data_IF_543517996197
#
_entry.id   IF_543517996197
#
_cell.length_a   1.000
_cell.length_b   1.000
_cell.length_c   1.000
_cell.angle_alpha   90.00
_cell.angle_beta   90.00
_cell.angle_gamma   90.00
#
_symmetry.space_group_name_H-M   'P 1'
#
loop_
_entity.id
_entity.type
_entity.pdbx_description
1 polymer ?
#
# COMPACT_ATOMS: atom_id res chain seq x y z
N UNK A 1 -11.49 -9.26 -25.33
CA UNK A 1 -12.67 -9.32 -24.41
C UNK A 1 -12.58 -7.96 -24.24
N UNK A 2 -14.24 -7.07 -24.03
CA UNK A 2 -14.51 -5.99 -24.05
C UNK A 2 -15.17 -5.97 -22.61
N UNK A 3 -14.21 -6.00 -21.36
CA UNK A 3 -14.84 -6.49 -20.61
C UNK A 3 -15.66 -4.81 -19.56
N UNK A 4 -16.40 -4.12 -20.56
CA UNK A 4 -16.70 -2.35 -20.04
C UNK A 4 -18.32 -2.88 -19.03
N UNK A 5 -18.58 -3.93 -19.50
CA UNK A 5 -20.54 -4.01 -18.98
C UNK A 5 -20.97 -4.82 -17.93
N UNK A 6 -19.71 -5.97 -17.12
CA UNK A 6 -20.19 -6.87 -16.36
C UNK A 6 -20.94 -5.81 -14.84
N UNK A 7 -22.15 -6.51 -14.64
CA UNK A 7 -22.82 -6.18 -13.60
C UNK A 7 -23.21 -6.95 -12.64
N UNK A 8 -23.13 -8.53 -13.12
CA UNK A 8 -23.46 -9.57 -12.15
C UNK A 8 -21.79 -9.65 -11.43
N UNK A 9 -22.11 -10.08 -10.09
CA UNK A 9 -20.78 -10.46 -9.43
C UNK A 9 -20.04 -11.63 -9.91
N UNK A 10 -18.52 -11.60 -10.20
CA UNK A 10 -17.92 -12.62 -11.00
C UNK A 10 -16.16 -12.15 -11.52
N UNK A 11 -15.29 -12.64 -12.03
CA UNK A 11 -13.98 -12.65 -12.34
C UNK A 11 -14.35 -12.87 -14.35
N UNK A 12 -13.68 -11.74 -14.97
CA UNK A 12 -13.90 -11.96 -16.04
C UNK A 12 -12.50 -11.42 -16.54
N UNK A 13 -12.33 -11.94 -18.03
CA UNK A 13 -10.78 -12.23 -18.24
C UNK A 13 -11.02 -10.85 -19.05
N UNK A 14 -9.94 -10.19 -19.14
CA UNK A 14 -9.90 -9.64 -20.35
C UNK A 14 -8.44 -9.61 -21.13
N UNK A 15 -8.11 -10.63 -20.71
CA UNK A 15 -6.66 -11.18 -21.17
C UNK A 15 -5.35 -10.98 -20.71
N UNK A 16 -3.94 -11.94 -21.15
CA UNK A 16 -2.63 -11.51 -20.28
C UNK A 16 -2.75 -11.45 -18.99
N UNK A 17 -3.78 -12.50 -17.99
CA UNK A 17 -4.20 -12.74 -16.35
C UNK A 17 -4.11 -11.23 -16.23
N UNK A 18 -5.13 -10.42 -16.76
CA UNK A 18 -6.11 -8.85 -16.48
C UNK A 18 -7.34 -9.57 -16.31
N UNK A 19 -8.07 -9.49 -15.22
CA UNK A 19 -9.33 -9.35 -14.71
C UNK A 19 -9.83 -8.32 -14.75
N UNK A 20 -10.90 -8.47 -14.81
CA UNK A 20 -12.20 -7.36 -13.56
C UNK A 20 -12.86 -8.17 -12.89
N UNK A 21 -12.65 -7.86 -11.58
CA UNK A 21 -13.50 -8.66 -10.43
C UNK A 21 -14.54 -7.51 -9.89
N UNK A 22 -15.91 -8.34 -10.06
CA UNK A 22 -17.44 -7.84 -9.98
C UNK A 22 -17.67 -8.12 -8.41
N UNK A 23 -17.27 -7.33 -7.27
CA UNK A 23 -18.09 -7.76 -6.00
C UNK A 23 -19.44 -8.05 -5.38
N UNK A 24 -19.92 -8.75 -5.06
CA UNK A 24 -21.62 -9.07 -4.40
C UNK A 24 -22.46 -7.60 -4.39
N UNK A 25 -21.73 -6.59 -3.76
CA UNK A 25 -21.44 -4.90 -3.67
C UNK A 25 -21.85 -4.75 -4.72
N UNK A 26 -21.36 -5.42 -6.25
CA UNK A 26 -21.10 -4.36 -7.35
C UNK A 26 -20.24 -3.71 -7.05
N UNK A 27 -19.52 -3.37 -6.65
CA UNK A 27 -17.80 -2.96 -6.76
C UNK A 27 -17.23 -3.42 -7.54
N UNK A 28 -16.24 -2.95 -8.48
CA UNK A 28 -15.71 -3.12 -9.64
C UNK A 28 -14.09 -2.78 -9.29
N UNK A 29 -13.28 -3.57 -9.63
CA UNK A 29 -11.60 -3.62 -9.73
C UNK A 29 -10.82 -4.56 -10.25
N UNK A 30 -9.53 -3.90 -10.78
CA UNK A 30 -8.73 -4.46 -12.01
C UNK A 30 -7.45 -5.58 -11.08
N UNK A 31 -7.84 -6.78 -11.48
CA UNK A 31 -6.71 -7.58 -10.39
C UNK A 31 -6.03 -8.18 -12.10
N UNK A 32 -4.69 -8.12 -11.79
CA UNK A 32 -3.43 -8.91 -12.35
C UNK A 32 -3.29 -10.47 -11.78
N UNK A 33 -3.62 -11.40 -12.65
CA UNK A 33 -2.63 -12.23 -12.36
C UNK A 33 -1.96 -13.01 -12.94
N UNK A 34 -0.38 -13.31 -11.72
CA UNK A 34 0.73 -13.63 -12.49
C UNK A 34 1.58 -14.48 -11.37
N UNK A 35 2.57 -14.73 -11.78
CA UNK A 35 3.79 -15.93 -11.34
C UNK A 35 4.85 -14.53 -10.71
N UNK A 36 4.74 -13.92 -9.93
CA UNK A 36 5.98 -13.61 -8.86
C UNK A 36 7.26 -14.49 -8.56
N UNK A 37 7.92 -14.70 -8.61
CA UNK A 37 9.24 -15.11 -7.98
C UNK A 37 8.84 -16.60 -7.46
N UNK A 38 8.22 -17.25 -8.83
CA UNK A 38 7.79 -18.90 -8.62
C UNK A 38 6.01 -19.05 -8.11
N UNK A 39 5.57 -18.06 -7.27
CA UNK A 39 4.89 -17.84 -6.86
C UNK A 39 3.10 -16.86 -7.49
N UNK A 40 2.29 -17.76 -7.80
CA UNK A 40 1.05 -17.36 -8.40
C UNK A 40 0.47 -16.54 -7.38
N UNK A 41 0.21 -15.51 -7.97
CA UNK A 41 -0.04 -14.11 -7.35
C UNK A 41 -1.42 -13.19 -8.10
N UNK A 42 -2.29 -12.56 -7.01
CA UNK A 42 -3.58 -11.58 -8.07
C UNK A 42 -3.27 -10.32 -7.20
N UNK A 43 -2.82 -9.51 -7.86
CA UNK A 43 -2.19 -7.89 -7.88
C UNK A 43 -3.30 -6.73 -8.16
N UNK A 44 -4.02 -6.74 -7.10
CA UNK A 44 -5.10 -5.40 -7.40
C UNK A 44 -4.48 -4.33 -8.31
N UNK A 45 -5.00 -3.53 -9.42
CA UNK A 45 -4.19 -2.68 -10.22
C UNK A 45 -5.20 -1.50 -9.78
N UNK A 46 -6.35 -1.64 -9.01
CA UNK A 46 -7.16 -0.35 -9.06
C UNK A 46 -8.52 -0.52 -8.78
N UNK A 47 -9.86 0.04 -8.30
CA UNK A 47 -11.01 0.27 -8.41
C UNK A 47 -11.36 0.99 -10.27
N UNK A 48 -12.06 0.33 -10.75
CA UNK A 48 -12.75 0.46 -12.25
C UNK A 48 -13.05 2.47 -12.52
N UNK A 49 -13.96 3.08 -11.07
CA UNK A 49 -14.02 4.28 -11.21
C UNK A 49 -12.67 5.49 -11.14
N UNK A 50 -11.58 4.59 -10.95
CA UNK A 50 -10.59 5.52 -10.99
C UNK A 50 -9.19 5.03 -12.09
N UNK A 51 -9.18 3.72 -12.25
CA UNK A 51 -8.50 3.23 -13.05
C UNK A 51 -9.24 2.76 -14.71
N UNK A 52 -9.02 3.44 -15.30
CA UNK A 52 -9.66 2.72 -16.76
C UNK A 52 -9.21 1.92 -17.31
N UNK A 53 -10.00 1.00 -18.36
CA UNK A 53 -9.45 -0.45 -18.76
C UNK A 53 -7.87 -0.18 -19.89
N UNK A 54 -7.41 1.13 -20.21
CA UNK A 54 -6.29 1.00 -20.70
C UNK A 54 -5.03 1.15 -19.65
N UNK A 55 -5.15 2.15 -18.83
CA UNK A 55 -4.37 2.06 -17.72
C UNK A 55 -4.02 0.79 -16.82
N UNK A 56 -5.43 0.17 -16.92
CA UNK A 56 -5.03 -1.58 -16.44
C UNK A 56 -4.46 -2.10 -17.25
N UNK A 57 -4.40 -1.88 -17.97
CA UNK A 57 -3.76 -2.76 -19.42
C UNK A 57 -2.19 -2.42 -19.02
N UNK A 58 -1.98 -0.84 -19.33
CA UNK A 58 -0.22 -1.03 -18.52
C UNK A 58 0.24 -1.15 -17.87
N UNK A 59 -0.77 -0.83 -16.57
CA UNK A 59 -0.29 -1.21 -15.39
C UNK A 59 0.28 -2.69 -15.20
N UNK A 60 -0.85 -3.76 -15.89
CA UNK A 60 -1.07 -4.95 -16.21
C UNK A 60 0.36 -5.67 -17.03
N UNK A 61 0.62 -4.68 -17.99
CA UNK A 61 1.72 -4.95 -18.60
C UNK A 61 3.24 -4.63 -18.22
N UNK A 62 3.61 -3.54 -17.14
CA UNK A 62 4.63 -3.37 -16.81
C UNK A 62 5.03 -4.10 -15.40
N UNK A 63 3.91 -4.81 -14.62
CA UNK A 63 4.02 -5.62 -13.42
C UNK A 63 4.50 -6.63 -14.06
N UNK A 64 3.68 -7.47 -15.11
CA UNK A 64 4.41 -8.39 -15.91
C UNK A 64 5.71 -8.43 -16.24
N UNK A 65 6.31 -7.58 -16.94
CA UNK A 65 7.51 -7.46 -17.42
C UNK A 65 8.60 -7.68 -15.95
N UNK A 66 8.09 -6.89 -14.87
CA UNK A 66 9.23 -7.10 -13.77
C UNK A 66 8.83 -8.48 -13.18
N UNK A 67 7.70 -8.99 -13.27
CA UNK A 67 8.01 -10.30 -12.54
C UNK A 67 8.57 -11.54 -13.76
N UNK A 68 8.60 -11.43 -15.09
CA UNK A 68 9.14 -12.06 -15.87
C UNK A 68 11.00 -11.84 -15.50
N UNK A 69 11.15 -10.79 -14.95
CA UNK A 69 12.53 -10.18 -15.24
C UNK A 69 12.96 -10.87 -13.91
N UNK A 70 12.45 -11.55 -13.58
CA UNK A 70 12.70 -12.06 -11.90
C UNK A 70 12.45 -10.92 -10.50
N UNK A 71 11.74 -9.92 -11.06
CA UNK A 71 11.70 -9.19 -10.08
C UNK A 71 10.42 -9.41 -9.05
N UNK A 72 10.12 -8.42 -7.85
CA UNK A 72 8.90 -8.20 -7.17
C UNK A 72 8.25 -6.86 -7.86
N UNK A 73 7.01 -6.87 -8.18
CA UNK A 73 6.35 -5.98 -8.66
C UNK A 73 5.42 -5.12 -7.85
N UNK A 74 5.57 -5.91 -6.53
CA UNK A 74 5.30 -5.43 -5.01
C UNK A 74 5.96 -4.34 -4.13
N UNK A 75 7.38 -5.08 -4.58
CA UNK A 75 8.79 -4.27 -3.64
C UNK A 75 8.54 -2.89 -2.89
N UNK A 76 7.86 -1.85 -4.14
CA UNK A 76 8.00 -0.71 -3.80
C UNK A 76 6.96 -0.42 -2.44
N UNK A 77 5.70 -1.14 -3.04
CA UNK A 77 4.54 -0.82 -2.49
C UNK A 77 4.41 -1.78 -1.06
N UNK A 78 5.54 -2.83 -0.71
CA UNK A 78 5.53 -3.02 0.22
C UNK A 78 6.96 -2.27 1.01
N UNK A 79 7.30 -1.72 0.31
CA UNK A 79 8.53 -0.99 0.92
C UNK A 79 7.75 0.65 1.74
N UNK A 80 6.99 0.91 0.81
CA UNK A 80 6.43 2.51 1.38
C UNK A 80 5.14 1.64 2.55
N UNK A 81 4.54 0.26 2.75
CA UNK A 81 3.99 -0.15 3.54
C UNK A 81 4.70 -0.77 5.03
N UNK A 82 5.64 -0.98 4.72
CA UNK A 82 6.83 -1.38 5.94
C UNK A 82 7.38 -0.92 6.42
N UNK A 83 7.62 0.67 6.02
CA UNK A 83 8.21 1.89 6.88
C UNK A 83 7.55 1.99 7.91
N UNK A 84 7.47 1.13 9.17
CA UNK A 84 7.40 0.82 10.07
C UNK A 84 8.18 2.18 10.84
N UNK A 85 7.56 2.96 11.46
CA UNK A 85 8.33 4.34 11.76
C UNK A 85 9.42 3.70 13.35
N UNK A 86 10.94 4.01 13.90
CA UNK A 86 11.40 4.10 14.41
C UNK A 86 10.53 4.44 15.91
N UNK A 87 11.12 3.78 17.20
CA UNK A 87 10.64 4.33 18.59
C UNK A 87 10.21 5.85 18.47
N UNK A 88 11.82 6.56 18.39
CA UNK A 88 11.75 8.09 17.42
C UNK A 88 11.15 8.62 17.46
N UNK A 89 11.05 8.47 15.59
CA UNK A 89 10.11 8.67 14.48
C UNK A 89 8.55 8.76 14.92
N UNK A 90 8.21 7.61 15.92
CA UNK A 90 6.60 7.75 16.27
C UNK A 90 6.39 8.14 17.33
N UNK A 91 7.40 8.49 18.17
CA UNK A 91 6.97 9.31 19.34
C UNK A 91 7.18 10.82 18.76
N UNK A 92 8.13 11.17 18.10
CA UNK A 92 7.91 12.78 17.53
C UNK A 92 6.75 12.81 16.83
N UNK A 93 6.43 11.74 15.72
CA UNK A 93 5.32 11.98 15.42
C UNK A 93 3.94 12.54 16.46
N UNK A 94 3.96 11.47 17.16
CA UNK A 94 3.02 11.45 18.53
C UNK A 94 2.73 12.87 19.03
N UNK A 95 3.97 13.68 19.48
CA UNK A 95 4.30 14.85 19.62
C UNK A 95 4.02 15.71 19.40
N UNK A 96 4.44 15.81 18.04
CA UNK A 96 3.45 17.37 17.07
C UNK A 96 2.18 17.00 16.69
N UNK A 97 1.30 15.65 16.76
CA UNK A 97 0.05 15.38 16.49
C UNK A 97 -0.48 16.20 17.85
N UNK A 98 -0.10 15.92 19.10
CA UNK A 98 -0.56 16.49 20.37
C UNK A 98 -0.28 17.42 21.01
N UNK A 99 0.83 18.14 20.79
CA UNK A 99 1.66 19.57 21.42
C UNK A 99 0.59 20.31 21.59
N UNK A 100 -0.63 20.59 20.44
CA UNK A 100 -1.59 21.53 20.18
C UNK A 100 -2.16 21.42 21.15
N UNK A 101 -2.73 20.47 21.69
CA UNK A 101 -3.92 20.09 22.71
C UNK A 101 -3.56 20.07 24.32
N UNK A 102 -2.29 20.56 24.33
CA UNK A 102 -1.76 20.39 25.43
C UNK A 102 -1.57 21.82 25.98
N UNK A 103 -2.42 21.65 27.42
CA UNK A 103 -2.16 23.27 27.57
C UNK A 103 -1.10 23.89 28.38
N UNK A 104 0.03 22.98 28.67
CA UNK A 104 1.36 23.85 29.43
C UNK A 104 2.44 23.27 28.45
N UNK A 105 3.18 24.60 28.26
CA UNK A 105 4.57 24.43 26.96
C UNK A 105 5.84 24.02 27.53
N UNK A 106 5.68 23.85 29.14
CA UNK A 106 6.74 23.12 29.46
C UNK A 106 6.52 21.68 29.31
N UNK A 107 5.02 21.02 29.64
CA UNK A 107 5.08 19.99 29.65
C UNK A 107 5.33 19.11 28.50
N UNK A 108 4.55 19.81 27.11
CA UNK A 108 5.01 20.02 25.79
C UNK A 108 6.67 19.79 25.77
N UNK A 109 7.76 20.41 25.65
CA UNK A 109 8.95 20.83 26.00
C UNK A 109 9.59 19.11 26.43
N UNK A 110 9.25 18.82 27.71
CA UNK A 110 9.62 18.33 28.64
C UNK A 110 9.33 16.87 28.17
N UNK A 111 7.94 16.35 27.48
CA UNK A 111 7.74 14.88 27.25
C UNK A 111 8.86 14.50 26.19
N UNK A 112 9.09 15.20 25.08
CA UNK A 112 10.14 14.47 24.11
C UNK A 112 11.22 14.40 24.82
N UNK A 113 11.99 16.00 25.62
CA UNK A 113 13.22 15.77 26.14
C UNK A 113 13.72 14.51 26.89
N UNK A 114 12.81 14.47 28.13
CA UNK A 114 12.87 12.90 28.53
C UNK A 114 12.75 11.69 27.73
N UNK A 115 12.12 11.57 26.87
CA UNK A 115 12.49 10.27 25.59
C UNK A 115 13.74 10.60 24.67
N UNK A 116 13.95 11.81 24.48
CA UNK A 116 15.32 12.01 24.26
C UNK A 116 16.65 11.35 24.98
N UNK A 117 16.22 11.51 26.67
CA UNK A 117 17.48 11.29 26.78
C UNK A 117 17.82 10.02 27.74
N UNK A 118 16.55 9.17 27.91
CA UNK A 118 16.30 8.00 28.38
C UNK A 118 15.43 6.92 27.83
N UNK A 119 14.94 7.39 27.32
CA UNK A 119 14.46 5.93 26.15
C UNK A 119 15.11 5.67 24.36
N UNK A 120 15.87 6.83 24.20
CA UNK A 120 16.00 6.96 22.18
C UNK A 120 17.18 6.01 22.13
N UNK A 121 18.34 6.16 23.51
CA UNK A 121 19.44 5.67 23.54
C UNK A 121 19.53 4.47 23.32
N UNK A 122 18.42 3.65 23.64
CA UNK A 122 17.66 2.23 24.59
C UNK A 122 16.72 1.49 23.23
N UNK A 123 16.00 2.27 22.86
CA UNK A 123 15.25 2.32 21.76
C UNK A 123 14.39 2.98 20.73
N UNK A 124 15.43 4.10 20.42
CA UNK A 124 15.16 4.66 19.59
C UNK A 124 15.18 4.08 17.74
N UNK A 125 16.16 3.38 17.60
CA UNK A 125 16.16 2.82 16.37
C UNK A 125 15.50 1.50 16.03
N UNK A 126 14.78 1.03 17.45
CA UNK A 126 13.46 -0.07 17.35
C UNK A 126 12.62 0.47 16.42
N UNK A 127 12.13 -0.55 15.38
CA UNK A 127 10.86 -0.45 14.72
C UNK A 127 9.73 -0.51 15.87
#
# INVERSE_FOLDING_TARGET
MQVRAAKTPGRYADGNGLHLVVDPSGAKRWVLRTIVQGVRRDIGLGGVTLVSLAEARDKAAAMRKIARDGGDPLADRRRAAQRMPTFAEAASHVHEARKAGWKNSKHVAQWLTTLKTYAFPIFGERP
#
